data_IF_369582308819
#
_entry.id   IF_369582308819
#
_cell.length_a   1.000
_cell.length_b   1.000
_cell.length_c   1.000
_cell.angle_alpha   90.00
_cell.angle_beta   90.00
_cell.angle_gamma   90.00
#
_symmetry.space_group_name_H-M   'P 1'
#
loop_
_entity.id
_entity.type
_entity.pdbx_description
1 polymer ?
#
# COMPACT_ATOMS: atom_id res chain seq x y z
N UNK A 1 20.48 -21.38 -0.21
CA UNK A 1 19.83 -21.68 -1.33
C UNK A 1 18.67 -22.35 -1.57
N UNK A 2 17.17 -21.73 -2.10
CA UNK A 2 16.36 -22.59 -2.31
C UNK A 2 15.87 -22.72 -3.68
N UNK A 3 14.78 -23.45 -3.71
CA UNK A 3 13.52 -23.62 -5.03
C UNK A 3 12.49 -23.07 -4.81
N UNK A 4 11.71 -21.95 -5.25
CA UNK A 4 10.18 -22.07 -5.22
C UNK A 4 9.52 -21.67 -6.74
N UNK A 5 8.29 -22.11 -6.57
CA UNK A 5 7.76 -22.26 -7.68
C UNK A 5 7.19 -20.81 -8.09
N UNK A 6 7.45 -20.15 -6.99
CA UNK A 6 6.63 -18.49 -7.38
C UNK A 6 7.57 -17.70 -6.37
N UNK A 7 8.19 -16.54 -6.84
CA UNK A 7 9.01 -15.58 -6.08
C UNK A 7 8.33 -14.81 -5.31
N UNK A 8 9.06 -15.00 -3.61
CA UNK A 8 8.61 -14.06 -3.39
C UNK A 8 8.54 -12.72 -3.44
N UNK A 9 6.92 -11.91 -2.56
CA UNK A 9 6.44 -10.63 -3.45
C UNK A 9 6.26 -10.41 -4.76
N UNK A 10 5.15 -11.44 -5.12
CA UNK A 10 5.10 -11.69 -6.73
C UNK A 10 3.79 -12.11 -6.75
N UNK A 11 3.50 -12.71 -8.10
CA UNK A 11 2.19 -13.67 -8.03
C UNK A 11 2.55 -14.95 -7.62
N UNK A 12 1.06 -15.79 -7.00
CA UNK A 12 1.09 -16.78 -6.38
C UNK A 12 -0.67 -17.33 -7.15
N UNK A 13 -0.55 -18.59 -7.11
CA UNK A 13 -1.71 -19.28 -7.04
C UNK A 13 -2.88 -19.56 -5.73
N UNK A 14 -4.06 -19.20 -6.16
CA UNK A 14 -5.22 -19.63 -4.99
C UNK A 14 -5.69 -21.10 -5.17
N UNK A 15 -6.24 -21.67 -3.89
CA UNK A 15 -6.64 -22.93 -4.13
C UNK A 15 -7.78 -23.32 -3.07
N UNK A 16 -8.74 -24.09 -3.33
CA UNK A 16 -9.72 -24.23 -2.57
C UNK A 16 -9.23 -24.78 -1.39
N UNK A 17 -9.33 -25.01 -0.13
CA UNK A 17 -9.62 -25.59 1.19
C UNK A 17 -10.46 -26.39 1.71
N UNK A 18 -10.50 -27.55 1.59
CA UNK A 18 -11.52 -28.53 2.41
C UNK A 18 -10.38 -29.18 3.67
N UNK A 19 -10.81 -29.01 4.68
CA UNK A 19 -10.32 -29.46 5.99
C UNK A 19 -10.94 -30.51 6.41
N UNK A 20 -10.11 -32.04 6.52
CA UNK A 20 -10.91 -33.10 7.32
C UNK A 20 -11.71 -33.03 8.55
N UNK A 21 -12.86 -33.67 8.42
CA UNK A 21 -13.54 -33.46 9.72
C UNK A 21 -14.34 -32.60 9.76
N UNK A 22 -13.88 -31.49 8.77
CA UNK A 22 -14.70 -30.25 8.93
C UNK A 22 -15.96 -30.46 8.14
N UNK A 23 -17.66 -29.07 7.76
CA UNK A 23 -18.06 -29.36 6.90
C UNK A 23 -17.59 -28.86 5.30
N UNK A 24 -17.87 -29.36 4.77
CA UNK A 24 -18.16 -28.35 3.42
C UNK A 24 -18.43 -27.11 3.19
N UNK A 25 -17.42 -26.32 2.58
CA UNK A 25 -17.23 -24.86 2.85
C UNK A 25 -18.73 -24.43 1.76
N UNK A 26 -19.64 -24.00 2.51
CA UNK A 26 -20.77 -23.73 1.57
C UNK A 26 -20.54 -22.12 0.31
N UNK A 27 -21.63 -22.22 -0.63
CA UNK A 27 -21.46 -21.25 -2.13
C UNK A 27 -20.62 -19.58 -1.30
N UNK A 28 -21.19 -19.20 -0.34
CA UNK A 28 -20.69 -17.78 0.11
C UNK A 28 -19.50 -18.26 0.70
N UNK A 29 -19.09 -19.47 1.49
CA UNK A 29 -17.74 -18.87 2.24
C UNK A 29 -16.45 -18.87 1.85
N UNK A 30 -15.43 -17.85 2.14
CA UNK A 30 -14.23 -17.66 1.21
C UNK A 30 -12.83 -18.97 2.05
N UNK A 31 -13.03 -20.43 1.29
CA UNK A 31 -12.20 -21.45 1.66
C UNK A 31 -11.20 -21.29 0.68
N UNK A 32 -10.70 -19.84 0.29
CA UNK A 32 -9.26 -19.79 -0.93
C UNK A 32 -8.38 -19.95 0.01
N UNK A 33 -6.59 -20.53 0.00
CA UNK A 33 -5.85 -20.05 0.20
C UNK A 33 -4.60 -19.75 -1.06
N UNK A 34 -3.78 -19.31 -0.78
CA UNK A 34 -2.53 -19.03 -1.85
C UNK A 34 -1.56 -20.10 -1.04
N UNK A 35 -0.93 -20.58 -2.13
CA UNK A 35 0.27 -21.49 -2.16
C UNK A 35 1.20 -21.49 -2.62
N UNK A 36 2.35 -22.23 -2.23
CA UNK A 36 3.55 -22.11 -3.24
C UNK A 36 4.46 -23.83 -2.62
N UNK A 37 5.42 -24.11 -3.89
CA UNK A 37 6.28 -25.49 -4.06
C UNK A 37 7.40 -25.11 -4.04
N UNK A 38 7.66 -25.35 -3.03
CA UNK A 38 9.40 -25.13 -2.46
C UNK A 38 10.04 -26.14 -2.19
N UNK A 39 11.38 -25.94 -2.17
CA UNK A 39 12.54 -26.75 -1.65
C UNK A 39 12.53 -27.04 0.10
N UNK A 40 13.28 -27.87 -0.04
CA UNK A 40 13.59 -28.07 1.82
C UNK A 40 14.32 -26.86 1.80
N UNK A 41 14.09 -26.34 3.11
CA UNK A 41 14.98 -25.22 3.88
C UNK A 41 14.29 -23.73 3.18
N UNK A 42 13.29 -23.50 2.64
CA UNK A 42 12.92 -22.62 1.33
C UNK A 42 12.67 -21.69 2.68
N UNK A 43 11.86 -21.75 4.06
CA UNK A 43 11.70 -20.95 4.68
C UNK A 43 12.57 -19.61 5.68
N UNK A 44 13.53 -20.86 5.89
CA UNK A 44 14.89 -20.74 5.95
C UNK A 44 15.52 -19.05 5.80
N UNK A 45 15.54 -19.81 4.15
CA UNK A 45 16.27 -18.87 2.83
C UNK A 45 15.57 -17.13 3.23
N UNK A 46 14.42 -17.07 3.31
CA UNK A 46 13.47 -16.22 2.74
C UNK A 46 13.25 -15.49 4.50
N UNK A 47 13.97 -16.22 5.64
CA UNK A 47 13.91 -15.60 6.84
C UNK A 47 12.65 -15.58 7.28
N UNK A 48 11.62 -16.93 7.46
CA UNK A 48 10.64 -16.75 7.90
C UNK A 48 10.42 -17.76 8.55
N UNK A 49 10.76 -17.60 10.48
CA UNK A 49 10.86 -18.58 11.03
C UNK A 49 9.60 -19.51 11.59
N UNK A 50 9.54 -20.89 11.91
CA UNK A 50 8.50 -21.52 12.22
C UNK A 50 8.41 -21.18 13.81
N UNK A 51 7.16 -21.28 14.29
CA UNK A 51 6.63 -20.86 14.66
C UNK A 51 6.30 -22.66 16.03
N UNK A 52 5.77 -22.93 15.27
CA UNK A 52 5.55 -24.51 15.67
C UNK A 52 5.85 -25.59 14.41
N UNK A 53 5.79 -26.90 15.48
CA UNK A 53 6.51 -27.78 14.36
C UNK A 53 7.38 -27.63 13.85
N UNK A 54 7.33 -28.40 12.21
CA UNK A 54 8.66 -28.25 11.42
C UNK A 54 8.33 -27.73 9.77
N UNK A 55 9.45 -27.01 9.48
CA UNK A 55 9.66 -26.82 8.02
C UNK A 55 9.46 -28.06 6.74
N UNK A 56 10.18 -27.62 5.90
CA UNK A 56 9.57 -28.64 4.84
C UNK A 56 11.06 -29.21 4.58
N UNK A 57 11.47 -30.61 4.95
CA UNK A 57 12.95 -30.70 4.83
C UNK A 57 13.27 -31.95 3.75
N UNK A 58 14.48 -32.66 3.80
CA UNK A 58 14.93 -33.67 2.88
C UNK A 58 13.62 -34.62 2.36
N UNK A 59 13.75 -34.68 3.66
CA UNK A 59 12.75 -36.10 3.88
C UNK A 59 11.26 -36.51 3.26
N UNK A 60 11.14 -35.39 2.81
CA UNK A 60 9.61 -34.39 2.61
C UNK A 60 9.63 -35.40 0.75
N UNK A 61 9.80 -36.79 0.62
CA UNK A 61 10.11 -37.04 -0.76
C UNK A 61 8.60 -37.36 -1.32
N UNK A 62 8.89 -37.87 -2.57
CA UNK A 62 7.83 -38.37 -3.40
C UNK A 62 7.20 -39.39 -2.87
N UNK A 63 7.83 -40.54 -2.02
CA UNK A 63 7.24 -41.68 -1.35
C UNK A 63 6.56 -41.69 0.26
N UNK A 64 7.03 -40.47 0.93
CA UNK A 64 6.86 -40.00 1.78
C UNK A 64 5.05 -39.36 1.90
N UNK A 65 4.46 -39.56 3.36
CA UNK A 65 3.17 -38.77 3.35
C UNK A 65 3.43 -37.28 2.61
N UNK A 66 2.22 -36.98 2.03
CA UNK A 66 2.63 -35.76 1.33
C UNK A 66 1.88 -34.82 2.90
N UNK A 67 2.74 -33.78 2.88
CA UNK A 67 2.69 -32.89 3.83
C UNK A 67 2.88 -31.32 3.42
N UNK A 68 2.11 -30.33 4.69
CA UNK A 68 2.32 -28.89 3.93
C UNK A 68 2.80 -28.09 5.48
N UNK A 69 3.85 -27.36 4.62
CA UNK A 69 3.73 -26.04 6.16
C UNK A 69 2.53 -24.83 5.93
N UNK A 70 1.92 -24.71 6.96
CA UNK A 70 0.86 -23.19 6.79
C UNK A 70 1.61 -21.81 7.46
N UNK A 71 0.98 -20.96 7.44
CA UNK A 71 1.25 -19.95 8.08
C UNK A 71 -0.06 -19.86 9.32
N UNK A 72 0.74 -18.81 10.16
CA UNK A 72 -0.69 -18.23 11.25
C UNK A 72 -2.59 -18.04 10.60
N UNK A 73 -1.84 -16.95 9.66
CA UNK A 73 -3.63 -16.85 8.57
C UNK A 73 -4.07 -18.19 8.38
N UNK A 74 -3.46 -19.08 7.93
CA UNK A 74 -3.99 -20.18 7.38
C UNK A 74 -4.52 -21.00 8.50
N UNK A 75 -3.44 -21.63 9.83
CA UNK A 75 -4.27 -21.41 11.11
C UNK A 75 -5.42 -21.31 11.65
N UNK A 76 -5.73 -19.75 11.51
CA UNK A 76 -6.41 -19.20 12.00
C UNK A 76 -7.92 -19.02 11.27
N UNK A 77 -7.85 -18.91 9.72
CA UNK A 77 -8.86 -19.52 8.74
C UNK A 77 -9.77 -20.60 9.02
N UNK A 78 -8.72 -21.41 9.06
CA UNK A 78 -9.25 -22.98 8.40
C UNK A 78 -9.31 -24.20 10.15
N UNK A 79 -8.82 -23.88 10.49
CA UNK A 79 -8.55 -24.48 12.20
C UNK A 79 -9.04 -23.92 13.38
N UNK A 80 -9.57 -22.32 13.68
CA UNK A 80 -9.95 -21.71 14.47
C UNK A 80 -9.24 -21.69 15.30
N UNK A 81 -9.72 -22.69 16.71
CA UNK A 81 -9.35 -22.97 18.04
C UNK A 81 -8.90 -24.13 17.96
N UNK A 82 -8.74 -25.11 17.05
CA UNK A 82 -7.87 -26.21 17.16
C UNK A 82 -6.65 -26.45 16.91
N UNK A 83 -5.24 -26.99 17.03
CA UNK A 83 -4.00 -27.39 17.05
C UNK A 83 -4.38 -27.99 15.53
N UNK A 84 -3.34 -27.28 14.35
CA UNK A 84 -3.65 -27.54 13.02
C UNK A 84 -2.48 -28.74 13.05
N UNK A 85 -1.10 -28.96 13.48
CA UNK A 85 -0.18 -29.95 13.32
C UNK A 85 -0.40 -31.58 13.49
N UNK A 86 -0.68 -32.05 12.75
CA UNK A 86 -1.03 -33.52 12.45
C UNK A 86 -2.32 -33.64 11.50
N UNK A 87 -3.20 -32.49 11.51
CA UNK A 87 -4.25 -32.67 10.97
C UNK A 87 -4.35 -32.54 9.20
N UNK A 88 -5.28 -32.66 8.98
CA UNK A 88 -5.27 -32.85 7.35
C UNK A 88 -6.02 -32.41 6.93
N UNK A 89 -5.66 -31.64 5.08
CA UNK A 89 -6.38 -30.63 4.09
C UNK A 89 -6.23 -31.04 2.77
N UNK A 90 -6.95 -30.69 2.32
CA UNK A 90 -6.73 -30.86 0.29
C UNK A 90 -7.17 -29.53 -0.21
N UNK A 91 -6.67 -29.61 -1.45
CA UNK A 91 -7.47 -28.70 -2.19
C UNK A 91 -8.50 -28.99 -3.03
N UNK A 92 -9.33 -30.05 -3.13
CA UNK A 92 -10.68 -30.65 -3.54
C UNK A 92 -11.37 -31.23 -2.45
N UNK A 93 -13.09 -31.21 -3.21
CA UNK A 93 -13.10 -31.58 -1.63
C UNK A 93 -13.23 -33.29 -1.54
N UNK A 94 -12.89 -33.91 -2.51
CA UNK A 94 -12.64 -35.66 -2.27
C UNK A 94 -11.49 -36.27 -1.77
N UNK A 95 -10.49 -34.89 -2.00
CA UNK A 95 -9.10 -34.72 -0.79
C UNK A 95 -9.05 -34.45 -0.20
N UNK A 96 -9.81 -34.05 0.79
CA UNK A 96 -9.25 -33.54 2.06
C UNK A 96 -8.44 -34.18 3.35
N UNK A 97 -8.18 -35.16 2.92
CA UNK A 97 -6.85 -35.96 3.47
C UNK A 97 -5.06 -35.46 2.74
N UNK A 98 -5.56 -35.25 1.87
CA UNK A 98 -4.25 -35.68 1.14
C UNK A 98 -3.32 -35.02 1.56
N UNK A 99 -3.09 -33.47 2.62
CA UNK A 99 -1.85 -33.11 2.94
C UNK A 99 -1.80 -33.08 5.17
N UNK A 100 -0.91 -33.47 5.16
CA UNK A 100 -0.87 -33.27 6.81
C UNK A 100 -0.16 -31.73 7.02
N UNK A 101 -0.58 -31.39 7.65
CA UNK A 101 -0.09 -30.17 8.17
C UNK A 101 1.13 -30.48 9.19
N UNK A 102 2.11 -30.01 9.11
CA UNK A 102 3.56 -30.73 9.94
C UNK A 102 4.25 -29.62 10.56
N UNK A 103 3.87 -27.93 10.21
CA UNK A 103 4.69 -26.93 10.86
C UNK A 103 3.79 -25.59 10.73
N UNK A 104 3.64 -24.97 11.39
CA UNK A 104 2.89 -23.28 11.26
C UNK A 104 4.33 -22.06 11.10
N UNK A 105 4.07 -21.65 9.65
CA UNK A 105 5.45 -20.58 9.94
C UNK A 105 4.68 -19.17 10.32
N UNK A 106 5.75 -18.03 10.60
CA UNK A 106 5.26 -16.99 10.72
C UNK A 106 4.47 -16.10 9.57
N UNK A 107 3.36 -15.22 10.10
CA UNK A 107 3.08 -14.50 8.96
C UNK A 107 4.10 -13.67 7.83
N UNK A 108 4.07 -13.62 6.87
CA UNK A 108 4.86 -12.73 6.50
C UNK A 108 4.18 -12.27 4.70
N UNK A 109 4.25 -11.18 4.28
CA UNK A 109 3.74 -10.80 2.69
C UNK A 109 4.39 -11.76 1.85
N UNK A 110 4.12 -12.60 1.35
CA UNK A 110 4.69 -13.67 0.15
C UNK A 110 3.87 -13.41 -1.04
N UNK A 111 2.82 -12.42 -1.41
CA UNK A 111 2.08 -12.44 -2.55
C UNK A 111 2.08 -11.36 -3.34
N UNK A 112 2.01 -9.78 -2.19
CA UNK A 112 2.08 -8.24 -2.64
C UNK A 112 2.24 -7.47 -1.21
N UNK A 113 2.92 -6.23 -1.44
CA UNK A 113 3.28 -5.83 0.13
C UNK A 113 1.69 -5.08 0.40
N UNK A 114 0.75 -4.63 -0.56
CA UNK A 114 -0.22 -3.56 0.27
C UNK A 114 -1.35 -4.62 0.46
N UNK A 115 -1.56 -5.86 0.30
CA UNK A 115 -2.65 -6.68 1.18
C UNK A 115 -2.08 -7.60 2.62
N UNK A 116 -3.08 -7.57 3.44
CA UNK A 116 -2.75 -8.25 4.70
C UNK A 116 -2.24 -9.69 4.36
N UNK A 117 -1.61 -10.16 5.02
CA UNK A 117 -1.05 -11.79 4.91
C UNK A 117 -2.79 -12.28 5.03
N UNK A 118 -2.86 -13.13 3.74
CA UNK A 118 -3.74 -14.01 3.89
C UNK A 118 -3.35 -15.28 4.49
N UNK A 119 -4.32 -16.10 4.42
CA UNK A 119 -3.79 -17.50 4.75
C UNK A 119 -3.17 -18.32 3.23
N UNK A 120 -2.08 -18.87 3.82
CA UNK A 120 -0.93 -19.39 2.98
C UNK A 120 -0.37 -21.52 2.85
N UNK A 121 -0.29 -21.79 2.18
CA UNK A 121 0.60 -23.31 2.75
C UNK A 121 1.67 -23.15 1.43
N UNK A 122 2.95 -24.19 2.13
CA UNK A 122 3.77 -24.63 1.31
C UNK A 122 3.58 -25.60 1.25
N UNK A 123 3.67 -26.50 0.17
CA UNK A 123 4.15 -28.19 -0.32
C UNK A 123 5.21 -28.20 -0.74
N UNK A 124 5.96 -29.08 -0.61
CA UNK A 124 7.39 -29.94 -0.88
C UNK A 124 7.32 -29.99 -2.38
N UNK A 125 8.51 -29.51 -3.29
CA UNK A 125 8.54 -29.87 -4.62
C UNK A 125 8.98 -31.30 -4.74
N UNK A 126 9.29 -31.68 -3.96
CA UNK A 126 9.80 -33.43 -4.00
C UNK A 126 8.78 -34.60 -4.00
N UNK A 127 7.63 -33.52 -3.68
CA UNK A 127 6.13 -34.32 -3.58
C UNK A 127 5.13 -33.85 -4.54
N UNK A 128 5.68 -33.39 -5.97
CA UNK A 128 5.15 -32.70 -7.21
C UNK A 128 4.62 -34.29 -7.63
N UNK A 129 3.35 -34.52 -8.25
CA UNK A 129 2.82 -34.82 -8.80
C UNK A 129 3.39 -34.59 -10.33
N UNK A 130 4.35 -34.88 -11.12
CA UNK A 130 5.05 -34.98 -12.37
C UNK A 130 4.03 -35.95 -13.76
N UNK A 131 3.38 -36.26 -13.60
CA UNK A 131 2.20 -37.90 -13.79
C UNK A 131 1.08 -37.12 -14.78
N UNK A 132 0.35 -35.38 -14.12
CA UNK A 132 -0.34 -34.66 -14.59
C UNK A 132 -0.63 -33.96 -15.51
N UNK A 133 -1.00 -33.65 -16.57
CA UNK A 133 -0.50 -33.39 -18.05
C UNK A 133 -0.81 -31.83 -17.79
N UNK A 134 -1.00 -31.14 -16.40
CA UNK A 134 -1.05 -29.58 -16.60
C UNK A 134 0.44 -29.61 -15.95
N UNK A 135 1.51 -29.69 -17.07
CA UNK A 135 2.85 -29.42 -16.75
C UNK A 135 3.34 -27.42 -16.39
N UNK A 136 2.31 -27.08 -16.62
CA UNK A 136 2.68 -25.64 -16.24
C UNK A 136 2.74 -25.62 -14.90
N UNK A 137 2.04 -25.71 -14.14
CA UNK A 137 2.10 -25.77 -12.78
C UNK A 137 3.31 -26.45 -11.47
N UNK A 138 3.99 -27.23 -12.33
CA UNK A 138 5.05 -28.39 -12.03
C UNK A 138 6.39 -27.65 -11.72
N UNK A 139 6.80 -26.23 -13.14
CA UNK A 139 7.92 -25.94 -12.86
C UNK A 139 8.17 -24.71 -11.73
N UNK A 140 9.55 -25.46 -11.14
CA UNK A 140 10.16 -24.25 -10.20
C UNK A 140 10.68 -23.05 -10.93
N UNK A 141 10.10 -21.92 -10.78
CA UNK A 141 10.92 -20.85 -11.76
C UNK A 141 11.86 -19.88 -11.03
N UNK A 142 11.95 -20.00 -10.03
CA UNK A 142 12.45 -19.18 -9.41
C UNK A 142 13.68 -19.73 -8.16
N UNK A 143 14.89 -19.05 -8.40
CA UNK A 143 15.95 -19.41 -7.32
C UNK A 143 16.40 -18.44 -6.18
N UNK A 144 15.73 -18.35 -4.78
CA UNK A 144 15.98 -17.71 -4.07
C UNK A 144 17.56 -17.89 -3.26
N UNK A 145 18.64 -16.91 -3.41
CA UNK A 145 20.09 -17.12 -3.33
C UNK A 145 20.36 -16.18 -1.78
N UNK A 146 20.31 -16.64 -0.68
CA UNK A 146 20.73 -15.85 0.80
C UNK A 146 21.98 -15.56 0.95
N UNK A 147 22.52 -14.45 0.76
CA UNK A 147 24.07 -14.41 1.14
C UNK A 147 24.42 -13.94 2.93
N UNK A 148 25.38 -14.15 2.77
CA UNK A 148 25.96 -14.20 4.37
C UNK A 148 25.92 -12.46 4.30
N UNK A 149 25.48 -11.76 5.71
CA UNK A 149 25.96 -10.33 6.13
C UNK A 149 27.14 -9.89 5.64
N UNK A 150 27.18 -8.80 4.13
CA UNK A 150 28.67 -7.79 4.29
C UNK A 150 29.16 -8.96 2.54
N UNK A 151 28.36 -9.64 2.14
CA UNK A 151 29.26 -10.51 0.93
C UNK A 151 27.85 -10.40 0.14
N UNK A 152 28.55 -9.76 -1.49
CA UNK A 152 27.84 -9.33 -2.53
C UNK A 152 27.53 -10.61 -3.60
N UNK A 153 26.94 -10.85 -4.11
CA UNK A 153 26.90 -11.98 -5.36
C UNK A 153 26.80 -11.68 -6.33
N UNK A 154 27.73 -10.99 -7.28
CA UNK A 154 27.56 -10.35 -8.47
C UNK A 154 26.59 -11.40 -9.98
N UNK A 155 25.74 -10.28 -10.48
CA UNK A 155 25.40 -11.28 -11.65
C UNK A 155 25.90 -12.36 -12.32
N UNK A 156 27.51 -12.06 -12.38
CA UNK A 156 28.59 -12.43 -13.36
C UNK A 156 28.46 -13.76 -12.58
N UNK A 157 28.75 -13.93 -11.38
CA UNK A 157 28.84 -15.33 -10.47
C UNK A 157 27.95 -16.35 -10.43
N UNK A 158 26.57 -15.34 -10.89
CA UNK A 158 25.13 -16.61 -10.66
C UNK A 158 25.08 -16.87 -11.95
N UNK A 159 25.75 -16.33 -12.94
CA UNK A 159 25.18 -16.97 -14.13
C UNK A 159 26.40 -17.85 -14.70
N UNK A 160 27.78 -17.80 -13.91
CA UNK A 160 29.02 -18.74 -13.82
C UNK A 160 28.80 -19.84 -13.39
N UNK A 161 27.89 -19.74 -12.22
CA UNK A 161 27.82 -20.87 -11.45
C UNK A 161 26.19 -21.33 -11.95
N UNK A 162 25.54 -21.19 -12.33
CA UNK A 162 24.65 -22.07 -13.26
C UNK A 162 24.86 -22.29 -14.79
N UNK A 163 25.71 -21.96 -15.49
CA UNK A 163 26.34 -22.35 -16.25
C UNK A 163 27.16 -24.00 -16.36
N UNK A 164 27.58 -23.89 -15.08
CA UNK A 164 28.73 -25.22 -14.72
C UNK A 164 27.49 -26.16 -14.41
N UNK A 165 26.25 -26.10 -13.92
CA UNK A 165 25.30 -27.36 -13.55
C UNK A 165 24.46 -27.50 -15.13
N UNK A 166 23.72 -26.52 -15.75
CA UNK A 166 23.53 -26.63 -17.36
C UNK A 166 23.52 -25.01 -18.21
N UNK A 167 24.12 -25.74 -18.80
CA UNK A 167 24.22 -24.48 -19.80
C UNK A 167 23.45 -24.46 -20.93
N UNK A 168 22.84 -25.14 -20.95
CA UNK A 168 21.21 -25.05 -21.47
C UNK A 168 20.05 -23.94 -20.72
N UNK A 169 19.84 -24.11 -19.19
CA UNK A 169 19.28 -23.28 -19.09
C UNK A 169 19.14 -22.07 -18.82
N UNK A 170 18.10 -21.13 -19.80
CA UNK A 170 17.97 -19.67 -19.40
C UNK A 170 18.07 -19.06 -18.05
N UNK A 171 18.59 -18.03 -17.61
CA UNK A 171 18.45 -17.01 -16.85
C UNK A 171 17.63 -15.50 -17.22
N UNK A 172 16.56 -15.74 -17.15
CA UNK A 172 15.77 -14.47 -17.53
C UNK A 172 15.67 -13.06 -17.04
N UNK A 173 15.74 -13.27 -15.64
CA UNK A 173 16.76 -11.96 -14.78
C UNK A 173 16.81 -12.36 -13.89
N UNK A 174 17.97 -11.49 -13.24
CA UNK A 174 18.52 -11.57 -11.97
C UNK A 174 18.37 -10.33 -10.97
N UNK A 175 17.58 -10.54 -9.99
CA UNK A 175 17.29 -9.18 -9.07
C UNK A 175 17.02 -9.48 -7.82
N UNK A 176 17.72 -8.39 -6.51
CA UNK A 176 17.52 -8.54 -5.42
C UNK A 176 16.31 -8.74 -4.83
N UNK A 177 15.55 -9.03 -3.76
CA UNK A 177 14.17 -8.81 -3.16
C UNK A 177 13.95 -7.61 -2.84
N UNK A 178 15.03 -6.35 -2.48
CA UNK A 178 15.21 -5.29 -2.44
C UNK A 178 14.07 -4.34 -3.88
N UNK A 179 15.32 -5.01 -4.73
CA UNK A 179 15.12 -4.01 -5.99
C UNK A 179 13.35 -4.49 -6.29
N UNK A 180 12.98 -5.93 -6.11
CA UNK A 180 11.34 -6.91 -6.28
C UNK A 180 10.43 -5.89 -5.76
N UNK A 181 10.99 -5.92 -4.01
CA UNK A 181 9.83 -4.53 -3.83
C UNK A 181 9.81 -3.38 -3.86
N UNK A 182 10.94 -2.78 -4.11
CA UNK A 182 10.71 -1.19 -4.94
C UNK A 182 10.06 -1.42 -6.15
N UNK A 183 9.93 -1.95 -7.13
CA UNK A 183 9.63 -2.13 -8.25
C UNK A 183 8.01 -2.21 -7.93
N UNK A 184 8.01 -2.60 -7.05
CA UNK A 184 5.64 -3.26 -6.78
C UNK A 184 5.57 -1.75 -6.34
N UNK A 185 6.58 -1.27 -5.20
CA UNK A 185 6.36 0.09 -5.10
C UNK A 185 6.39 1.33 -6.21
N UNK A 186 6.35 1.19 -7.39
CA UNK A 186 6.94 2.49 -8.15
C UNK A 186 5.86 2.80 -8.83
N UNK A 187 4.70 2.26 -9.14
CA UNK A 187 3.23 2.52 -9.50
C UNK A 187 2.79 3.10 -8.71
N UNK A 188 2.85 3.09 -7.30
CA UNK A 188 2.69 3.75 -5.94
C UNK A 188 2.86 5.26 -5.96
N UNK A 189 4.21 5.08 -5.92
CA UNK A 189 5.04 6.35 -5.56
C UNK A 189 4.81 7.46 -7.39
N UNK A 190 4.43 6.73 -8.30
CA UNK A 190 4.18 7.57 -9.18
C UNK A 190 2.88 8.11 -9.17
N UNK A 191 1.79 7.26 -8.70
CA UNK A 191 0.51 8.05 -8.56
C UNK A 191 0.69 8.86 -7.34
N UNK A 192 1.43 8.82 -6.50
CA UNK A 192 1.79 10.10 -5.17
C UNK A 192 2.67 11.30 -5.80
N UNK A 193 3.69 11.04 -6.64
CA UNK A 193 4.08 12.61 -7.05
C UNK A 193 2.84 13.10 -7.97
N UNK A 194 2.85 12.35 -9.02
CA UNK A 194 1.35 13.12 -9.65
C UNK A 194 0.63 13.76 -9.22
N UNK A 195 -0.30 12.86 -7.93
CA UNK A 195 -1.05 13.49 -7.17
C UNK A 195 -0.68 14.68 -6.50
N UNK A 196 0.30 14.84 -5.76
CA UNK A 196 1.11 15.58 -5.13
C UNK A 196 1.59 16.93 -6.31
N UNK A 197 2.15 16.62 -7.16
CA UNK A 197 2.04 18.17 -8.21
C UNK A 197 0.57 18.67 -9.01
N UNK A 198 -0.46 18.32 -9.37
CA UNK A 198 -1.73 18.23 -8.94
C UNK A 198 -2.19 18.94 -7.94
N UNK A 199 -2.01 18.52 -7.01
CA UNK A 199 -2.22 19.05 -5.77
C UNK A 199 -1.54 20.56 -5.80
N UNK A 200 -0.26 20.83 -5.93
CA UNK A 200 0.76 21.98 -5.90
C UNK A 200 0.47 22.87 -6.51
N UNK A 201 -0.08 22.87 -7.97
CA UNK A 201 -0.82 23.30 -8.56
C UNK A 201 -1.84 23.89 -8.65
N UNK A 202 -3.34 23.09 -7.88
CA UNK A 202 -4.04 23.21 -7.85
C UNK A 202 -4.04 24.44 -6.42
N UNK A 203 -3.53 24.22 -5.39
CA UNK A 203 -3.18 24.98 -4.30
C UNK A 203 -2.56 26.51 -5.26
N UNK A 204 -1.60 26.89 -6.02
CA UNK A 204 -0.92 28.07 -6.44
C UNK A 204 -2.31 28.92 -7.18
N UNK A 205 -3.07 27.99 -8.05
CA UNK A 205 -4.32 28.60 -8.25
C UNK A 205 -5.05 29.16 -7.41
N UNK A 206 -5.30 28.18 -6.57
CA UNK A 206 -6.34 28.55 -5.39
C UNK A 206 -5.79 29.63 -4.78
N UNK A 207 -4.60 30.57 -4.52
CA UNK A 207 -3.93 31.26 -3.76
C UNK A 207 -4.03 32.42 -4.73
N UNK A 208 -3.75 32.41 -6.05
CA UNK A 208 -3.99 33.41 -6.89
C UNK A 208 -5.50 33.80 -7.18
N UNK A 209 -6.75 32.82 -7.19
CA UNK A 209 -7.94 33.23 -7.09
C UNK A 209 -8.35 34.24 -5.72
N UNK A 210 -8.43 33.75 -4.99
CA UNK A 210 -8.08 34.42 -3.12
C UNK A 210 -7.38 35.63 -3.54
N UNK A 211 -6.34 35.71 -3.96
CA UNK A 211 -5.65 37.28 -4.60
C UNK A 211 -6.45 38.03 -4.87
N UNK A 212 -7.22 37.44 -5.83
CA UNK A 212 -7.94 38.21 -6.93
C UNK A 212 -9.08 38.83 -6.65
N UNK A 213 -9.44 38.04 -5.65
CA UNK A 213 -10.98 38.17 -5.01
C UNK A 213 -10.97 39.44 -4.12
N UNK A 214 -9.70 39.28 -3.38
CA UNK A 214 -9.85 39.57 -2.21
C UNK A 214 -9.48 41.15 -2.68
N UNK A 215 -8.06 41.57 -3.71
CA UNK A 215 -7.68 42.58 -4.16
C UNK A 215 -9.07 43.09 -5.13
N UNK A 216 -9.77 42.85 -5.54
CA UNK A 216 -11.20 43.41 -6.31
C UNK A 216 -12.35 43.63 -5.25
N UNK A 217 -12.38 43.11 -4.01
CA UNK A 217 -12.89 43.36 -2.70
C UNK A 217 -12.46 45.09 -2.09
N UNK A 218 -10.96 44.38 -2.03
CA UNK A 218 -10.49 45.68 -1.57
C UNK A 218 -10.82 47.12 -2.18
N UNK A 219 -10.66 46.83 -3.51
CA UNK A 219 -10.84 48.23 -4.57
C UNK A 219 -11.90 48.29 -4.74
N UNK A 220 -13.39 47.64 -4.65
CA UNK A 220 -14.44 48.33 -4.24
C UNK A 220 -14.79 48.66 -3.11
N UNK A 221 -14.06 48.94 -1.64
CA UNK A 221 -14.51 49.29 -0.83
C UNK A 221 -13.44 50.06 -0.28
N UNK A 222 -12.74 51.10 -1.46
CA UNK A 222 -11.83 51.98 -0.80
C UNK A 222 -12.16 52.76 -0.55
N UNK A 223 -13.44 53.58 -0.82
CA UNK A 223 -13.97 54.41 0.10
C UNK A 223 -14.25 54.77 1.47
N UNK A 224 -15.33 53.08 1.85
CA UNK A 224 -15.14 52.62 3.03
C UNK A 224 -14.10 52.70 4.24
N UNK A 225 -13.33 52.28 3.56
CA UNK A 225 -11.28 51.84 3.96
C UNK A 225 -11.16 53.07 4.71
N UNK A 226 -11.08 54.23 3.60
CA UNK A 226 -10.37 55.41 3.67
C UNK A 226 -11.41 56.39 5.12
N UNK A 227 -12.99 55.94 4.81
CA UNK A 227 -13.57 56.82 5.81
C UNK A 227 -13.38 56.33 7.02
N UNK A 228 -13.21 54.75 7.21
CA UNK A 228 -12.68 54.41 8.65
C UNK A 228 -11.31 54.77 9.10
N UNK A 229 -10.42 55.03 8.05
CA UNK A 229 -8.89 55.82 8.44
C UNK A 229 -9.23 57.16 9.36
N UNK A 230 -9.98 57.89 7.92
CA UNK A 230 -10.36 59.10 8.52
C UNK A 230 -10.62 59.58 9.34
N UNK A 231 -11.31 58.60 10.33
CA UNK A 231 -11.99 58.28 11.33
C UNK A 231 -11.36 57.41 12.95
N UNK A 232 -9.44 57.38 11.94
CA UNK A 232 -8.82 56.80 13.20
C UNK A 232 -8.73 55.52 13.86
N UNK A 233 -9.71 54.90 12.63
CA UNK A 233 -8.71 53.37 12.51
C UNK A 233 -7.31 53.02 12.17
N UNK A 234 -6.61 51.82 13.27
CA UNK A 234 -5.85 51.68 12.84
C UNK A 234 -5.46 50.65 11.78
N UNK A 235 -4.37 50.92 10.84
CA UNK A 235 -4.15 49.53 10.05
C UNK A 235 -4.05 48.16 10.15
N UNK A 236 -4.10 48.15 12.22
CA UNK A 236 -4.77 46.60 12.15
C UNK A 236 -6.00 46.27 11.92
N UNK A 237 -6.75 47.30 12.54
CA UNK A 237 -8.64 47.12 12.54
C UNK A 237 -8.98 46.99 10.41
N UNK A 238 -8.05 47.74 9.62
CA UNK A 238 -8.50 47.37 8.28
C UNK A 238 -7.80 46.27 7.70
N UNK A 239 -6.65 45.70 8.19
CA UNK A 239 -6.14 44.32 7.69
C UNK A 239 -7.24 43.34 8.37
N UNK A 240 -7.36 43.28 9.73
CA UNK A 240 -8.33 42.26 10.53
C UNK A 240 -9.67 42.30 9.70
N UNK A 241 -10.26 43.30 9.10
CA UNK A 241 -11.82 43.74 8.05
C UNK A 241 -11.81 42.64 6.83
N UNK A 242 -10.06 42.86 6.22
CA UNK A 242 -10.12 42.13 5.02
C UNK A 242 -9.96 41.18 5.33
N UNK A 243 -8.90 40.26 6.12
CA UNK A 243 -8.83 39.28 6.52
C UNK A 243 -10.13 38.59 6.69
N UNK A 244 -11.23 38.80 7.88
CA UNK A 244 -12.35 38.62 8.20
C UNK A 244 -13.02 38.09 6.78
N UNK A 245 -13.10 38.76 5.66
CA UNK A 245 -13.86 38.42 4.49
C UNK A 245 -12.82 37.25 3.77
N UNK A 246 -11.84 37.48 3.70
CA UNK A 246 -11.03 35.73 3.12
C UNK A 246 -11.10 34.68 4.14
N UNK A 247 -11.48 35.06 5.65
CA UNK A 247 -11.67 34.02 6.12
C UNK A 247 -12.84 33.24 5.87
N UNK A 248 -13.73 33.79 5.94
CA UNK A 248 -15.28 33.09 5.47
C UNK A 248 -15.30 32.64 4.31
N UNK A 249 -14.26 33.17 3.12
CA UNK A 249 -14.11 32.21 1.85
C UNK A 249 -13.73 31.03 2.43
N UNK A 250 -12.53 31.08 3.19
CA UNK A 250 -11.68 29.94 2.98
C UNK A 250 -12.78 29.16 3.81
N UNK A 251 -12.97 29.35 4.82
CA UNK A 251 -14.08 28.04 5.57
C UNK A 251 -15.16 27.92 4.96
N UNK A 252 -15.96 28.81 4.26
CA UNK A 252 -16.93 27.93 3.20
C UNK A 252 -16.43 26.81 2.36
N UNK A 253 -15.32 27.68 2.02
CA UNK A 253 -14.69 26.15 0.97
C UNK A 253 -13.81 25.07 2.23
N UNK A 254 -13.78 25.31 2.65
CA UNK A 254 -13.45 23.75 4.05
C UNK A 254 -14.80 22.71 4.38
N UNK A 255 -15.58 23.68 4.37
CA UNK A 255 -17.16 22.82 5.06
C UNK A 255 -17.68 22.29 3.55
N UNK A 256 -17.57 22.90 2.31
CA UNK A 256 -17.93 21.94 1.25
C UNK A 256 -16.91 20.96 0.67
N UNK A 257 -15.57 21.36 1.25
CA UNK A 257 -14.29 20.48 -0.04
C UNK A 257 -14.02 19.19 1.25
N UNK A 258 -14.06 19.10 2.75
CA UNK A 258 -13.64 18.15 3.55
C UNK A 258 -14.71 17.32 3.31
N UNK A 259 -16.09 17.14 2.97
CA UNK A 259 -17.21 16.35 2.75
C UNK A 259 -16.97 15.57 1.43
N UNK A 260 -17.08 16.68 0.66
CA UNK A 260 -16.26 15.97 -0.50
C UNK A 260 -15.42 15.64 -0.63
N UNK A 261 -14.52 15.79 0.11
CA UNK A 261 -12.98 14.86 0.30
C UNK A 261 -13.37 13.18 0.76
N UNK A 262 -14.32 13.45 1.90
CA UNK A 262 -14.18 12.25 2.73
C UNK A 262 -15.19 10.96 1.80
N UNK A 263 -16.45 11.34 0.87
CA UNK A 263 -16.73 10.79 -0.07
C UNK A 263 -16.40 10.51 -1.20
N UNK A 264 -15.51 11.16 -1.69
CA UNK A 264 -14.54 10.55 -2.71
C UNK A 264 -13.24 9.63 -2.40
N UNK A 265 -12.98 9.96 -0.77
CA UNK A 265 -12.29 8.90 -0.51
C UNK A 265 -12.69 7.82 -0.19
N UNK A 266 -14.16 7.49 0.38
CA UNK A 266 -14.52 6.21 0.36
C UNK A 266 -15.44 5.56 -0.82
N UNK A 267 -15.26 6.11 -1.85
CA UNK A 267 -15.19 5.48 -3.32
C UNK A 267 -13.98 5.13 -3.50
N UNK A 268 -13.34 5.74 -3.37
CA UNK A 268 -11.79 5.13 -4.14
C UNK A 268 -10.90 4.17 -2.83
N UNK A 269 -11.36 4.11 -1.60
CA UNK A 269 -10.93 3.07 -0.69
C UNK A 269 -11.63 1.52 -0.96
N UNK A 270 -12.33 1.34 -1.63
CA UNK A 270 -12.97 0.08 -2.59
C UNK A 270 -11.97 -0.36 -3.64
N UNK A 271 -10.74 0.79 -3.95
CA UNK A 271 -9.95 0.23 -4.92
C UNK A 271 -8.38 0.03 -4.19
N UNK A 272 -8.03 0.99 -2.75
CA UNK A 272 -7.42 1.13 -2.40
C UNK A 272 -6.88 0.24 -1.01
N UNK A 273 -6.90 -0.89 -0.82
CA UNK A 273 -6.29 -1.80 0.13
C UNK A 273 -5.69 -0.76 1.37
N UNK A 274 -5.97 -0.78 2.44
CA UNK A 274 -5.04 -0.87 3.56
C UNK A 274 -4.71 0.57 4.06
N UNK A 275 -5.87 1.89 3.66
CA UNK A 275 -6.01 3.07 4.11
C UNK A 275 -7.23 2.90 4.62
N UNK A 276 -6.82 3.98 5.92
CA UNK A 276 -8.00 3.86 6.94
C UNK A 276 -8.37 5.50 5.91
N UNK A 277 -9.96 5.40 5.09
CA UNK A 277 -10.12 6.25 4.84
C UNK A 277 -10.74 7.49 5.93
N UNK A 278 -10.42 7.48 6.84
CA UNK A 278 -11.07 8.64 8.29
C UNK A 278 -9.74 8.91 9.11
N UNK A 279 -8.37 8.73 8.38
CA UNK A 279 -7.39 9.29 9.46
C UNK A 279 -7.54 10.61 9.64
N UNK A 280 -7.94 11.56 10.86
CA UNK A 280 -7.66 12.67 11.16
C UNK A 280 -6.30 13.80 10.11
N UNK A 281 -5.47 12.53 10.93
CA UNK A 281 -3.96 13.36 10.16
C UNK A 281 -3.56 14.33 9.02
N UNK A 282 -3.75 13.63 7.69
CA UNK A 282 -3.52 13.85 6.25
C UNK A 282 -4.77 15.00 6.19
N UNK A 283 -6.10 15.27 6.62
CA UNK A 283 -7.28 15.67 6.65
C UNK A 283 -6.38 17.22 7.53
N UNK A 284 -6.11 17.33 8.59
CA UNK A 284 -5.36 18.38 9.56
C UNK A 284 -4.27 18.97 8.68
N UNK A 285 -3.47 18.43 8.06
CA UNK A 285 -2.48 18.76 7.20
C UNK A 285 -2.72 19.74 6.51
N UNK A 286 -3.68 18.93 5.44
CA UNK A 286 -4.18 19.51 4.65
C UNK A 286 -5.05 20.88 4.77
N UNK A 287 -5.24 21.12 5.38
CA UNK A 287 -6.36 22.36 6.22
C UNK A 287 -5.20 23.52 6.83
N UNK A 288 -4.67 23.01 7.54
CA UNK A 288 -3.26 23.74 7.51
C UNK A 288 -2.57 24.62 6.53
N UNK A 289 -2.10 23.50 5.80
CA UNK A 289 -1.66 23.97 4.65
C UNK A 289 -2.54 24.77 3.84
N UNK A 290 -3.80 25.04 3.45
CA UNK A 290 -4.46 25.64 2.45
C UNK A 290 -5.21 26.95 3.75
N UNK A 291 -4.90 26.74 4.78
CA UNK A 291 -5.05 28.20 5.52
C UNK A 291 -4.13 28.62 5.52
N UNK A 292 -2.58 28.17 5.70
CA UNK A 292 -1.69 28.80 6.03
C UNK A 292 -1.01 29.59 4.12
N UNK A 293 -1.57 29.07 3.04
CA UNK A 293 -1.17 29.86 1.79
C UNK A 293 -2.51 30.75 1.74
N UNK A 294 -3.70 30.61 1.95
CA UNK A 294 -4.78 31.52 2.03
C UNK A 294 -4.68 32.84 2.72
N UNK A 295 -4.14 32.51 3.88
CA UNK A 295 -3.39 33.78 4.79
C UNK A 295 -2.28 34.47 4.20
N UNK A 296 -1.20 34.05 3.21
CA UNK A 296 0.13 34.14 2.98
C UNK A 296 -0.90 35.05 1.34
N UNK A 297 -1.87 34.59 0.66
CA UNK A 297 -2.24 35.53 -0.12
C UNK A 297 -3.68 36.39 -0.27
N UNK A 298 -3.74 36.37 1.02
CA UNK A 298 -4.97 37.95 1.85
C UNK A 298 -4.29 38.91 2.13
N UNK A 299 -2.45 38.63 2.53
CA UNK A 299 -1.69 39.41 3.81
C UNK A 299 -1.20 40.41 2.46
N UNK A 300 -1.08 40.44 1.40
CA UNK A 300 -0.52 41.31 0.23
C UNK A 300 -1.52 42.05 -0.04
N UNK A 301 -2.68 41.71 -0.65
CA UNK A 301 -4.01 42.80 -0.80
C UNK A 301 -4.71 43.53 0.22
N UNK A 302 -4.31 43.13 1.95
CA UNK A 302 -4.94 44.07 3.31
C UNK A 302 -3.60 44.58 3.11
N UNK A 303 -2.36 44.54 2.89
CA UNK A 303 -1.13 44.97 3.21
C UNK A 303 -1.33 46.69 2.21
N UNK A 304 -2.20 46.02 1.24
CA UNK A 304 -1.82 47.43 -0.46
C UNK A 304 -3.07 48.06 0.39
N UNK A 305 -4.45 47.70 1.35
CA UNK A 305 -5.63 48.35 1.30
C UNK A 305 -5.30 49.17 2.68
N UNK A 306 -3.96 49.48 3.62
CA UNK A 306 -3.21 50.07 5.06
C UNK A 306 -3.03 51.31 4.32
N UNK A 307 -1.62 51.24 3.19
CA UNK A 307 -1.65 52.48 2.32
C UNK A 307 -2.21 53.30 1.40
N UNK A 308 -3.69 53.54 1.69
CA UNK A 308 -4.97 54.15 0.55
C UNK A 308 -4.85 55.22 1.20
N UNK A 309 -4.73 56.63 0.60
CA UNK A 309 -4.39 57.97 0.93
C UNK A 309 -5.57 58.18 1.42
N UNK A 310 -6.33 58.99 2.37
CA UNK A 310 -7.46 59.27 2.95
C UNK A 310 -8.15 60.34 2.22
N UNK A 311 -7.41 61.11 1.55
CA UNK A 311 -7.24 62.44 0.80
C UNK A 311 -8.27 62.47 -0.36
N UNK A 312 -7.10 61.17 -1.21
CA UNK A 312 -7.64 60.37 -2.65
C UNK A 312 -8.96 59.36 -2.64
N UNK A 313 -9.46 58.66 -1.76
CA UNK A 313 -10.60 58.10 -1.21
C UNK A 313 -11.77 59.08 -1.13
N UNK A 314 -12.04 59.98 -0.69
CA UNK A 314 -12.61 60.98 -0.41
C UNK A 314 -12.85 61.81 -1.94
N UNK A 315 -12.10 62.02 -2.70
CA UNK A 315 -12.19 62.79 -3.97
C UNK A 315 -13.02 61.98 -5.35
N UNK A 316 -12.85 60.61 -4.91
CA UNK A 316 -13.65 60.00 -6.75
C UNK A 316 -14.98 59.70 -6.50
N UNK A 317 -16.33 60.60 -5.20
CA UNK A 317 -17.75 60.29 -5.39
C UNK A 317 -17.50 61.66 -5.60
#
# INVERSE_FOLDING_TARGET
MALCQYSPVGYGWGAGVWVDGHPPPGPKDDNSAAWDRVSAGYLDVIGTPIVRGRGITEEDTASSRKVAAINEAFARKFFQNEDPIGKHFGTEADNSRKYEVVGIAKDARYLTLDQPDGAFFFLPEAQADYSQTNLGSLFLHDIVIRTRPGASLSEAQVRQGMASVDPSLPITSIRTLKEKVASQLTQQRLIARLTSLFGALSLVLASIGLYGVTAHNVGRRTGEIGVRIALGASRGDVVRFVLRGAFLLIASGLILGIPLSLVTSRVLSSQLYGLNPFDPVPIAIAVAVLGLFGLIATLVPAQRATRVDPMVALRYE
#
